data_IF_383670905938
#
_entry.id   IF_383670905938
#
_cell.length_a   1.000
_cell.length_b   1.000
_cell.length_c   1.000
_cell.angle_alpha   90.00
_cell.angle_beta   90.00
_cell.angle_gamma   90.00
#
_symmetry.space_group_name_H-M   'P 1'
#
loop_
_entity.id
_entity.type
_entity.pdbx_description
1 polymer ?
#
# COMPACT_ATOMS: atom_id res chain seq x y z
N UNK A 1 13.17 -7.49 -4.15
CA UNK A 1 12.01 -8.76 -4.37
C UNK A 1 10.74 -7.50 -3.86
N UNK A 2 9.75 -7.80 -4.66
CA UNK A 2 8.35 -7.09 -3.85
C UNK A 2 7.12 -7.82 -3.81
N UNK A 3 7.20 -8.34 -2.76
CA UNK A 3 6.01 -9.19 -2.26
C UNK A 3 4.75 -8.07 -1.66
N UNK A 4 3.63 -8.68 -2.52
CA UNK A 4 2.36 -8.14 -2.72
C UNK A 4 1.16 -8.96 -1.40
N UNK A 5 0.44 -8.65 -0.61
CA UNK A 5 0.05 -9.63 0.71
C UNK A 5 -1.54 -9.04 0.18
N UNK A 6 -2.18 -9.43 -0.40
CA UNK A 6 -3.77 -9.90 -0.89
C UNK A 6 -4.92 -10.32 -0.34
N UNK A 7 -5.90 -9.73 -0.44
CA UNK A 7 -7.07 -10.71 0.47
C UNK A 7 -7.96 -9.36 0.93
N UNK A 8 -9.05 -9.95 1.44
CA UNK A 8 -10.15 -9.69 2.09
C UNK A 8 -9.61 -8.76 3.51
N UNK A 9 -10.38 -7.95 4.16
CA UNK A 9 -9.91 -6.94 5.33
C UNK A 9 -10.28 -7.96 6.59
N UNK A 10 -10.58 -9.08 6.62
CA UNK A 10 -10.42 -10.14 8.10
C UNK A 10 -10.09 -11.40 7.56
N UNK A 11 -8.73 -11.41 6.97
CA UNK A 11 -8.40 -12.29 6.70
C UNK A 11 -7.27 -13.04 7.40
N UNK A 12 -6.46 -11.58 8.04
CA UNK A 12 -5.40 -11.66 8.70
C UNK A 12 -3.97 -11.33 8.24
N UNK A 13 -4.26 -10.63 6.64
CA UNK A 13 -2.94 -10.54 5.90
C UNK A 13 -2.22 -8.77 6.33
N UNK A 14 -3.21 -8.58 7.18
CA UNK A 14 -1.94 -7.67 8.16
C UNK A 14 -1.13 -8.05 9.13
N UNK A 15 -1.36 -9.03 9.68
CA UNK A 15 -0.46 -10.17 10.48
C UNK A 15 0.73 -10.76 10.12
N UNK A 16 -0.16 -11.11 8.44
CA UNK A 16 1.14 -11.83 8.01
C UNK A 16 1.96 -10.79 7.36
N UNK A 17 1.59 -9.48 6.69
CA UNK A 17 2.55 -8.60 6.52
C UNK A 17 3.80 -8.44 7.50
N UNK A 18 3.33 -8.06 8.68
CA UNK A 18 4.05 -7.75 9.81
C UNK A 18 5.10 -8.79 10.03
N UNK A 19 4.61 -10.05 10.15
CA UNK A 19 5.40 -11.26 9.90
C UNK A 19 6.55 -11.53 9.31
N UNK A 20 6.35 -11.06 8.03
CA UNK A 20 7.65 -11.06 6.68
C UNK A 20 7.97 -9.87 7.13
N UNK A 21 7.84 -8.58 7.53
CA UNK A 21 8.49 -7.60 7.77
C UNK A 21 9.38 -7.86 9.19
N UNK A 22 8.98 -8.53 9.91
CA UNK A 22 9.78 -9.32 11.45
C UNK A 22 11.00 -10.24 10.67
N UNK A 23 10.54 -11.17 9.55
CA UNK A 23 11.29 -12.23 9.31
C UNK A 23 12.58 -11.66 8.76
N UNK A 24 11.80 -11.09 7.25
CA UNK A 24 13.10 -10.54 5.98
C UNK A 24 13.72 -9.00 6.53
N UNK A 25 12.97 -8.34 7.39
CA UNK A 25 13.46 -6.70 7.88
C UNK A 25 13.07 -6.07 6.44
N UNK A 26 12.16 -6.45 5.55
CA UNK A 26 11.92 -5.39 4.65
C UNK A 26 11.13 -4.38 4.66
N UNK A 27 11.27 -3.34 3.94
CA UNK A 27 10.13 -2.24 4.45
C UNK A 27 8.76 -2.61 3.87
N UNK A 28 7.57 -1.92 4.55
CA UNK A 28 6.41 -2.66 4.42
C UNK A 28 5.48 -1.27 4.04
N UNK A 29 4.60 -1.09 2.99
CA UNK A 29 3.71 0.19 2.64
C UNK A 29 2.59 -0.71 2.77
N UNK A 30 1.46 0.13 3.54
CA UNK A 30 0.33 0.05 3.75
C UNK A 30 -0.14 0.93 2.89
N UNK A 31 -1.39 0.30 2.02
CA UNK A 31 -2.08 1.07 1.07
C UNK A 31 -3.16 1.94 1.75
N UNK A 32 -3.96 1.18 2.52
CA UNK A 32 -4.44 2.29 3.31
C UNK A 32 -4.07 3.12 4.41
N UNK A 33 -3.07 3.34 4.74
CA UNK A 33 -1.84 4.47 5.49
C UNK A 33 -1.81 5.08 4.77
N UNK A 34 -1.38 5.15 3.37
CA UNK A 34 -1.10 5.55 1.97
C UNK A 34 -2.49 6.48 1.90
N UNK A 35 -3.61 5.19 1.62
CA UNK A 35 -4.77 6.38 1.14
C UNK A 35 -5.28 7.61 2.21
N UNK A 36 -4.87 7.21 3.71
CA UNK A 36 -5.44 7.88 4.92
C UNK A 36 -4.57 9.29 4.75
N UNK A 37 -2.83 8.93 4.74
CA UNK A 37 -2.01 10.24 4.70
C UNK A 37 -2.79 11.31 3.63
N UNK A 38 -2.01 10.76 2.41
CA UNK A 38 -3.15 11.86 1.43
C UNK A 38 -4.47 12.04 1.31
N UNK A 39 -5.43 11.95 1.93
CA UNK A 39 -6.73 12.50 2.25
C UNK A 39 -6.34 13.73 3.50
N UNK A 40 -5.73 12.91 4.70
CA UNK A 40 -5.76 14.14 5.80
C UNK A 40 -4.15 15.38 5.42
N UNK A 41 -4.04 14.63 4.69
CA UNK A 41 -2.70 15.70 4.48
C UNK A 41 -3.48 16.66 3.31
N UNK A 42 -4.14 16.68 2.66
CA UNK A 42 -5.42 17.47 1.64
C UNK A 42 -4.92 17.39 0.64
N UNK A 43 -3.88 16.36 -0.23
CA UNK A 43 -3.59 16.35 -1.19
C UNK A 43 -4.12 16.07 -2.12
N UNK A 44 -5.37 15.24 -1.69
CA UNK A 44 -7.19 14.90 -2.86
C UNK A 44 -8.22 15.38 -1.94
N UNK A 45 -9.22 15.77 -2.92
CA UNK A 45 -10.36 16.06 -2.62
C UNK A 45 -11.00 14.88 -2.40
N UNK A 46 -10.91 13.67 -2.45
CA UNK A 46 -11.90 12.84 -1.97
C UNK A 46 -11.59 12.22 -0.54
N UNK A 47 -12.58 12.03 0.11
CA UNK A 47 -12.93 11.63 1.29
C UNK A 47 -12.76 9.81 1.76
N UNK A 48 -12.90 9.86 2.94
CA UNK A 48 -13.22 8.02 3.40
C UNK A 48 -13.96 7.34 2.56
N UNK A 49 -15.50 8.40 2.86
CA UNK A 49 -16.22 8.03 1.99
C UNK A 49 -17.09 8.11 0.66
N UNK A 50 -15.78 8.51 -0.31
CA UNK A 50 -15.35 8.45 -1.51
C UNK A 50 -15.85 6.93 -2.55
N UNK A 51 -16.53 6.92 -3.38
CA UNK A 51 -16.64 5.38 -3.70
C UNK A 51 -15.34 4.79 -4.22
N UNK A 52 -15.50 3.56 -4.06
CA UNK A 52 -13.87 2.50 -4.04
C UNK A 52 -13.71 2.91 -5.17
N UNK A 53 -14.36 2.82 -6.50
CA UNK A 53 -13.25 2.85 -8.02
C UNK A 53 -12.95 4.32 -8.19
N UNK A 54 -13.39 5.30 -7.38
CA UNK A 54 -12.35 6.88 -7.22
C UNK A 54 -11.40 6.81 -6.45
N UNK A 55 -11.30 5.95 -4.98
CA UNK A 55 -10.10 6.14 -4.43
C UNK A 55 -8.90 5.31 -5.40
N UNK A 56 -9.37 3.59 -6.19
CA UNK A 56 -8.26 3.06 -6.51
C UNK A 56 -8.06 4.04 -7.66
N UNK A 57 -9.11 4.60 -8.56
CA UNK A 57 -8.44 5.14 -9.47
C UNK A 57 -6.82 5.91 -9.11
N UNK A 58 -7.27 7.00 -7.93
CA UNK A 58 -5.80 7.72 -7.06
C UNK A 58 -5.27 7.08 -7.27
N UNK A 59 -4.97 6.23 -6.34
CA UNK A 59 -3.86 5.37 -5.14
C UNK A 59 -3.44 4.28 -6.06
N UNK A 60 -4.06 3.76 -7.11
CA UNK A 60 -3.36 2.97 -8.09
C UNK A 60 -2.29 3.31 -8.80
N UNK A 61 -2.23 4.24 -9.39
CA UNK A 61 -1.25 5.34 -10.42
C UNK A 61 0.16 5.25 -9.46
N UNK A 62 -0.34 5.41 -8.19
CA UNK A 62 0.92 6.11 -7.04
C UNK A 62 1.66 4.98 -6.55
N UNK A 63 0.86 3.98 -6.22
CA UNK A 63 1.31 2.80 -5.76
C UNK A 63 2.02 1.94 -6.68
N UNK A 64 1.38 1.68 -8.05
CA UNK A 64 2.24 1.12 -9.24
C UNK A 64 4.08 2.00 -9.60
N UNK A 65 3.58 3.43 -9.23
CA UNK A 65 4.94 4.01 -10.02
C UNK A 65 6.28 3.50 -8.02
N UNK A 66 5.62 3.88 -7.22
CA UNK A 66 6.52 2.91 -5.76
C UNK A 66 6.81 2.00 -6.33
N UNK A 67 6.16 0.91 -6.58
CA UNK A 67 6.90 -0.30 -6.75
C UNK A 67 7.67 -0.44 -7.85
N UNK A 68 7.47 0.26 -8.85
CA UNK A 68 8.17 0.45 -10.12
C UNK A 68 10.14 1.09 -9.98
N UNK A 69 10.10 2.00 -8.75
CA UNK A 69 10.61 2.61 -8.34
C UNK A 69 11.50 1.57 -7.39
N UNK A 70 11.29 1.14 -6.87
CA UNK A 70 11.53 -0.14 -5.91
C UNK A 70 12.53 -1.39 -6.87
N UNK A 71 11.53 -1.27 -8.29
CA UNK A 71 12.19 -2.62 -8.64
C UNK A 71 13.46 -2.37 -9.56
N UNK A 72 13.29 -0.24 -9.72
CA UNK A 72 13.94 -0.14 -10.75
C UNK A 72 15.73 -0.06 -10.09
N UNK A 73 15.53 0.30 -8.52
CA UNK A 73 16.57 0.33 -7.84
C UNK A 73 17.10 -0.78 -7.20
N UNK A 74 16.27 -2.15 -7.21
CA UNK A 74 16.88 -3.42 -6.83
C UNK A 74 16.35 -3.33 -5.13
N UNK A 75 15.24 -2.46 -4.40
CA UNK A 75 14.95 -2.16 -3.21
C UNK A 75 14.10 -3.69 -2.97
N UNK A 76 13.89 -3.87 -1.44
CA UNK A 76 13.16 -4.92 -1.49
C UNK A 76 11.71 -4.25 -0.64
N UNK A 77 10.39 -4.06 -0.78
CA UNK A 77 9.08 -4.08 -0.50
C UNK A 77 7.63 -5.20 -0.25
N UNK A 78 7.41 -4.98 1.24
CA UNK A 78 6.30 -5.42 1.00
C UNK A 78 5.25 -4.31 0.96
N UNK A 79 4.60 -4.94 0.33
CA UNK A 79 3.01 -4.32 0.26
C UNK A 79 1.91 -4.58 0.40
N UNK A 80 0.72 -4.27 1.38
CA UNK A 80 -0.73 -4.47 1.42
C UNK A 80 -1.38 -3.85 1.13
#
# INVERSE_FOLDING_TARGET
MVILVTGCTHTGKTLFAQRLLEKYKYPYLSIDHLKMGLIRSGQTSLSPESPDSALTDFLWPVVREIVKTCVENGQNLIVE
#
